data_IF_925429801992
#
_entry.id   IF_925429801992
#
_cell.length_a   1.000
_cell.length_b   1.000
_cell.length_c   1.000
_cell.angle_alpha   90.00
_cell.angle_beta   90.00
_cell.angle_gamma   90.00
#
_symmetry.space_group_name_H-M   'P 1'
#
loop_
_entity.id
_entity.type
_entity.pdbx_description
1 polymer ?
#
# COMPACT_ATOMS: atom_id res chain seq x y z
N UNK A 1 -17.96 -46.56 -41.22
CA UNK A 1 -18.26 -46.26 -39.92
C UNK A 1 -16.43 -45.35 -39.66
N UNK A 2 -16.74 -44.12 -39.29
CA UNK A 2 -15.67 -43.52 -39.02
C UNK A 2 -16.06 -42.95 -37.87
N UNK A 3 -15.46 -42.77 -36.59
CA UNK A 3 -15.88 -42.08 -35.46
C UNK A 3 -15.13 -40.89 -35.60
N UNK A 4 -15.67 -39.84 -35.23
CA UNK A 4 -15.09 -38.23 -35.31
C UNK A 4 -13.87 -38.51 -34.17
N UNK A 5 -12.86 -38.21 -34.61
CA UNK A 5 -11.78 -38.00 -33.52
C UNK A 5 -12.42 -36.52 -32.63
N UNK A 6 -12.43 -37.36 -30.99
CA UNK A 6 -12.69 -36.04 -30.22
C UNK A 6 -11.54 -34.80 -30.19
N UNK A 7 -11.45 -33.90 -30.67
CA UNK A 7 -10.97 -32.56 -30.75
C UNK A 7 -10.72 -33.00 -29.04
N UNK A 8 -9.00 -32.90 -29.06
CA UNK A 8 -8.69 -32.67 -27.62
C UNK A 8 -9.16 -31.23 -26.81
N UNK A 9 -10.43 -31.14 -25.78
CA UNK A 9 -10.59 -30.25 -25.35
C UNK A 9 -9.61 -29.74 -24.12
N UNK A 10 -8.62 -28.04 -25.07
CA UNK A 10 -8.18 -27.44 -24.16
C UNK A 10 -8.47 -27.15 -22.85
N UNK A 11 -7.64 -27.65 -22.17
CA UNK A 11 -8.66 -28.00 -20.41
C UNK A 11 -8.50 -26.29 -20.18
N UNK A 12 -9.65 -25.98 -18.95
CA UNK A 12 -9.26 -24.28 -19.03
C UNK A 12 -8.55 -24.23 -18.02
N UNK A 13 -7.29 -24.72 -17.93
CA UNK A 13 -6.03 -24.48 -17.43
C UNK A 13 -5.29 -23.82 -18.20
N UNK A 14 -5.70 -23.87 -19.62
CA UNK A 14 -4.46 -23.56 -20.63
C UNK A 14 -4.43 -21.83 -21.40
N UNK A 15 -5.87 -21.44 -20.05
CA UNK A 15 -5.92 -20.12 -20.64
C UNK A 15 -5.86 -19.10 -19.57
N UNK A 16 -5.06 -19.21 -17.84
CA UNK A 16 -4.58 -18.81 -17.36
C UNK A 16 -3.19 -17.80 -17.37
N UNK A 17 -3.51 -16.55 -18.12
CA UNK A 17 -2.49 -15.43 -17.89
C UNK A 17 -1.92 -15.43 -17.13
N UNK A 18 -0.40 -15.25 -17.06
CA UNK A 18 0.71 -14.96 -15.93
C UNK A 18 0.50 -13.51 -15.89
N UNK A 19 0.29 -12.81 -14.54
CA UNK A 19 0.17 -11.22 -14.30
C UNK A 19 1.87 -11.15 -14.30
N UNK A 20 1.98 -9.99 -14.85
CA UNK A 20 3.57 -9.41 -14.69
C UNK A 20 4.09 -9.01 -14.09
N UNK A 21 5.12 -9.28 -13.18
CA UNK A 21 6.08 -8.53 -12.51
C UNK A 21 6.24 -7.29 -12.07
N UNK A 22 6.26 -7.06 -13.11
CA UNK A 22 6.28 -5.27 -13.54
C UNK A 22 4.82 -4.68 -13.32
N UNK A 23 3.60 -5.12 -14.20
CA UNK A 23 2.28 -4.82 -13.28
C UNK A 23 2.06 -4.62 -11.93
N UNK A 24 2.45 -5.16 -11.09
CA UNK A 24 2.49 -5.80 -9.75
C UNK A 24 2.92 -4.94 -9.27
N UNK A 25 4.44 -4.12 -9.70
CA UNK A 25 4.99 -3.13 -8.76
C UNK A 25 4.49 -2.00 -9.58
N UNK A 26 3.69 -1.61 -10.59
CA UNK A 26 3.34 -0.53 -11.11
C UNK A 26 2.11 -0.16 -10.67
N UNK A 27 1.21 -1.28 -10.15
CA UNK A 27 0.28 -1.03 -9.49
C UNK A 27 0.78 -1.08 -7.92
N UNK A 28 1.76 -1.13 -7.07
CA UNK A 28 2.34 -1.33 -5.80
C UNK A 28 2.71 0.69 -5.55
N UNK A 29 3.82 0.75 -6.78
CA UNK A 29 4.04 2.31 -6.92
C UNK A 29 2.89 3.33 -6.91
N UNK A 30 1.88 3.14 -7.52
CA UNK A 30 0.84 3.60 -8.01
C UNK A 30 0.05 3.89 -6.64
N UNK A 31 -0.22 2.85 -6.06
CA UNK A 31 -1.26 2.84 -4.64
C UNK A 31 -0.01 3.60 -3.52
N UNK A 32 1.07 3.69 -3.55
CA UNK A 32 1.94 4.39 -2.55
C UNK A 32 2.17 6.08 -3.29
N UNK A 33 1.77 6.01 -4.76
CA UNK A 33 1.44 7.76 -4.99
C UNK A 33 0.21 7.97 -4.64
N UNK A 34 -0.66 7.50 -4.81
CA UNK A 34 -2.34 7.53 -4.56
C UNK A 34 -2.24 8.42 -3.23
N UNK A 35 -2.27 7.42 -2.55
CA UNK A 35 -2.36 7.66 -0.76
C UNK A 35 -1.29 8.42 -0.31
N UNK A 36 -0.35 8.45 -0.31
CA UNK A 36 0.87 9.52 -0.47
C UNK A 36 0.28 11.09 -0.93
N UNK A 37 -0.65 10.97 -1.88
CA UNK A 37 -0.90 12.33 -1.93
C UNK A 37 -2.49 12.55 -1.22
N UNK A 38 -3.31 12.10 -0.65
CA UNK A 38 -4.66 11.81 -0.24
C UNK A 38 -3.99 12.46 1.34
N UNK A 39 -2.46 11.53 2.15
CA UNK A 39 -1.88 11.87 3.42
C UNK A 39 -1.57 13.71 3.35
N UNK A 40 -0.89 14.11 2.22
CA UNK A 40 -0.22 15.23 2.05
C UNK A 40 -1.46 16.29 1.90
N UNK A 41 -2.84 15.82 1.23
CA UNK A 41 -3.50 16.97 1.33
C UNK A 41 -4.49 16.64 2.93
N UNK A 42 -4.07 15.60 3.37
CA UNK A 42 -4.56 15.96 5.06
C UNK A 42 -3.78 16.51 6.18
N UNK A 43 -2.74 16.74 5.81
CA UNK A 43 -1.72 17.27 6.79
C UNK A 43 -0.85 15.74 7.56
N UNK A 44 -0.82 14.98 7.28
CA UNK A 44 -1.15 13.55 7.83
C UNK A 44 0.66 12.90 7.79
N UNK A 45 1.48 13.18 6.52
CA UNK A 45 2.66 13.61 6.35
C UNK A 45 2.87 14.85 5.56
N UNK A 46 4.45 15.76 5.85
CA UNK A 46 4.50 17.03 5.19
C UNK A 46 5.74 16.84 4.08
N UNK A 47 5.67 18.12 3.17
CA UNK A 47 6.60 17.73 2.43
C UNK A 47 7.99 18.09 3.66
N UNK A 48 8.21 18.39 4.21
CA UNK A 48 9.63 18.11 5.39
C UNK A 48 10.05 16.46 5.37
N UNK A 49 8.95 15.51 5.78
CA UNK A 49 9.10 13.80 6.14
C UNK A 49 9.32 13.71 4.39
N UNK A 50 9.23 14.25 3.43
CA UNK A 50 9.65 13.71 1.96
C UNK A 50 11.04 14.10 1.59
N UNK A 51 11.35 15.31 1.82
CA UNK A 51 12.52 15.79 1.98
C UNK A 51 13.62 14.94 2.95
N UNK A 52 13.24 14.80 3.91
CA UNK A 52 13.98 14.21 5.36
C UNK A 52 14.86 12.58 4.73
N UNK A 53 13.38 11.94 4.04
CA UNK A 53 13.49 10.72 3.43
C UNK A 53 14.95 10.82 2.28
N UNK A 54 14.83 11.57 1.35
CA UNK A 54 15.47 12.17 0.12
C UNK A 54 17.08 12.14 0.76
N UNK A 55 17.12 13.03 1.87
CA UNK A 55 18.43 14.00 2.16
C UNK A 55 18.97 12.24 3.29
N UNK A 56 18.04 11.69 3.62
CA UNK A 56 18.53 10.30 4.58
C UNK A 56 19.38 9.37 3.95
N UNK A 57 20.47 9.32 4.93
CA UNK A 57 21.64 7.89 4.22
C UNK A 57 21.42 6.75 4.08
N UNK A 58 20.57 6.16 5.33
CA UNK A 58 19.77 5.12 5.41
C UNK A 58 18.62 4.93 5.82
N UNK A 59 17.93 3.61 5.35
CA UNK A 59 16.26 3.32 5.19
C UNK A 59 15.84 3.55 6.85
N UNK A 60 16.71 3.77 7.90
CA UNK A 60 16.28 3.33 9.15
C UNK A 60 16.11 4.95 9.30
N UNK A 61 16.38 6.00 8.72
CA UNK A 61 16.11 7.13 8.75
C UNK A 61 15.04 7.67 8.39
N UNK A 62 13.84 8.63 8.33
CA UNK A 62 12.78 8.52 7.68
C UNK A 62 12.00 7.70 7.85
N UNK A 63 11.39 6.92 8.49
CA UNK A 63 10.83 5.38 8.87
C UNK A 63 8.94 5.68 7.95
N UNK A 64 8.54 6.67 8.60
CA UNK A 64 7.60 7.06 7.92
C UNK A 64 7.17 6.91 6.19
N UNK A 65 8.17 8.09 5.81
CA UNK A 65 8.08 7.43 4.10
C UNK A 65 8.74 6.25 3.71
N UNK A 66 9.85 5.68 4.21
CA UNK A 66 10.63 4.88 3.71
C UNK A 66 9.80 3.44 3.89
N UNK A 67 9.07 3.62 4.88
CA UNK A 67 8.24 1.99 5.62
C UNK A 67 7.04 2.02 5.69
N UNK A 68 6.37 3.49 6.38
CA UNK A 68 5.26 3.77 6.65
C UNK A 68 4.39 3.83 5.87
N UNK A 69 4.28 4.84 4.81
CA UNK A 69 3.65 5.26 2.90
C UNK A 69 3.02 4.07 2.61
N UNK A 70 4.73 3.01 2.19
CA UNK A 70 4.34 1.78 1.53
C UNK A 70 3.02 0.70 2.69
N UNK A 71 3.55 0.64 4.10
CA UNK A 71 2.38 -0.41 4.21
C UNK A 71 1.37 0.07 4.34
N UNK A 72 1.36 1.64 4.68
CA UNK A 72 -0.33 2.05 4.70
C UNK A 72 -1.05 1.82 3.45
N UNK A 73 -0.57 2.27 2.34
CA UNK A 73 -0.94 2.09 0.76
C UNK A 73 -1.32 0.15 0.43
N UNK A 74 -0.17 -0.41 1.20
CA UNK A 74 -0.47 -1.75 1.13
C UNK A 74 -1.83 -1.82 1.26
N UNK A 75 -1.84 -1.62 3.03
CA UNK A 75 -2.65 -2.32 4.25
C UNK A 75 -4.51 -1.37 2.72
N UNK A 76 -4.09 -0.44 2.88
CA UNK A 76 -5.36 0.09 1.38
C UNK A 76 -5.79 -1.28 0.31
N UNK A 77 -4.56 -1.70 -0.03
CA UNK A 77 -4.48 -2.26 -1.46
C UNK A 77 -5.62 -3.49 -0.66
N UNK A 78 -5.14 -4.22 0.13
CA UNK A 78 -5.71 -5.45 0.91
C UNK A 78 -7.12 -5.58 1.43
N UNK A 79 -7.41 -4.07 2.23
CA UNK A 79 -8.74 -3.87 2.53
C UNK A 79 -9.45 -3.66 1.38
N UNK A 80 -8.97 -3.15 -0.17
CA UNK A 80 -9.76 -2.93 -1.42
C UNK A 80 -10.26 -4.48 -1.71
N UNK A 81 -9.12 -5.40 -1.86
CA UNK A 81 -9.36 -6.47 -2.26
C UNK A 81 -10.23 -7.68 -1.53
N UNK A 82 -10.31 -7.36 -0.21
CA UNK A 82 -11.20 -7.63 0.97
C UNK A 82 -12.60 -7.26 0.48
N UNK A 83 -13.07 -6.07 0.70
CA UNK A 83 -14.08 -5.72 0.49
C UNK A 83 -15.02 -6.50 -1.22
N UNK A 84 -13.54 -6.26 -2.19
CA UNK A 84 -14.21 -6.47 -3.33
C UNK A 84 -14.53 -8.53 -3.15
N UNK A 85 -14.53 -8.76 -2.76
CA UNK A 85 -14.14 -10.42 -2.25
C UNK A 85 -13.77 -11.09 -2.99
N UNK A 86 -12.91 -10.72 -3.49
CA UNK A 86 -11.41 -11.34 -4.51
C UNK A 86 -10.72 -12.46 -4.03
N UNK A 87 -10.46 -13.48 -4.42
CA UNK A 87 -9.49 -14.63 -4.01
C UNK A 87 -8.01 -14.15 -4.23
N UNK A 88 -7.87 -13.27 -4.48
CA UNK A 88 -6.36 -12.96 -4.62
C UNK A 88 -6.19 -11.11 -4.14
N UNK A 89 -5.15 -10.56 -4.57
CA UNK A 89 -4.83 -9.60 -4.54
C UNK A 89 -5.16 -8.56 -5.68
N UNK A 90 -6.21 -7.60 -5.77
CA UNK A 90 -6.65 -6.90 -6.54
C UNK A 90 -5.53 -5.77 -6.63
N UNK A 91 -5.25 -5.50 -7.86
CA UNK A 91 -4.27 -4.59 -8.47
C UNK A 91 -5.24 -3.23 -8.88
N UNK A 92 -4.90 -2.25 -9.32
CA UNK A 92 -5.15 -0.75 -9.61
C UNK A 92 -5.88 -0.79 -11.08
N UNK A 93 -5.37 -1.99 -11.89
CA UNK A 93 -6.55 -1.90 -13.06
C UNK A 93 -7.52 -2.68 -13.29
N UNK A 94 -7.52 -3.47 -12.22
CA UNK A 94 -8.34 -4.28 -12.32
C UNK A 94 -8.20 -5.85 -12.00
N UNK A 95 -6.86 -5.77 -12.10
CA UNK A 95 -6.22 -7.39 -12.42
C UNK A 95 -6.38 -8.39 -10.90
N UNK A 96 -6.61 -9.46 -10.60
CA UNK A 96 -6.76 -10.03 -9.72
C UNK A 96 -5.43 -11.05 -9.67
N UNK A 97 -4.36 -10.70 -8.70
CA UNK A 97 -3.52 -11.86 -8.58
C UNK A 97 -3.83 -13.08 -7.75
N UNK A 98 -3.89 -14.41 -8.37
CA UNK A 98 -4.53 -15.52 -7.66
C UNK A 98 -3.22 -16.49 -6.92
N UNK A 99 -3.13 -17.39 -6.67
CA UNK A 99 -2.33 -18.72 -7.05
C UNK A 99 -2.25 -19.38 -8.36
N UNK A 100 -3.13 -18.91 -9.20
CA UNK A 100 -2.88 -19.90 -10.51
C UNK A 100 -2.03 -18.68 -11.39
N UNK A 101 -2.66 -17.02 -11.26
CA UNK A 101 -1.63 -16.61 -12.39
C UNK A 101 -0.64 -15.50 -11.72
N UNK A 102 -0.45 -16.19 -10.64
CA UNK A 102 0.77 -15.01 -9.84
C UNK A 102 1.83 -15.49 -10.43
N UNK A 103 3.24 -14.41 -10.64
CA UNK A 103 4.41 -14.82 -11.35
C UNK A 103 5.02 -15.81 -10.54
N UNK A 104 5.65 -16.60 -11.24
CA UNK A 104 6.67 -18.03 -10.90
C UNK A 104 8.10 -17.63 -10.52
N UNK A 105 8.17 -16.58 -10.22
CA UNK A 105 9.79 -15.80 -10.05
C UNK A 105 9.72 -15.84 -8.47
N UNK A 106 10.90 -16.91 -7.65
CA UNK A 106 10.85 -16.80 -6.91
C UNK A 106 10.99 -15.95 -5.36
N UNK A 107 11.19 -14.77 -5.73
CA UNK A 107 10.99 -13.48 -4.94
C UNK A 107 9.66 -12.72 -4.38
N UNK A 108 8.39 -13.36 -5.78
CA UNK A 108 6.66 -13.25 -5.53
C UNK A 108 7.12 -14.04 -5.03
N UNK A 109 6.93 -15.20 -5.35
CA UNK A 109 6.52 -16.43 -4.39
C UNK A 109 6.99 -16.24 -2.78
N UNK A 110 7.64 -16.12 -2.76
CA UNK A 110 8.18 -15.96 -1.70
C UNK A 110 7.44 -14.81 -0.34
N UNK A 111 6.63 -13.49 -1.29
CA UNK A 111 6.36 -12.58 -0.88
C UNK A 111 4.80 -12.65 -0.62
N UNK A 112 3.99 -13.66 -1.80
CA UNK A 112 2.59 -13.96 -2.31
C UNK A 112 1.87 -14.18 -1.04
N UNK A 113 2.40 -15.44 -0.85
CA UNK A 113 2.25 -16.34 0.38
C UNK A 113 1.82 -15.91 1.50
N UNK A 114 2.44 -15.21 1.96
CA UNK A 114 2.60 -14.23 3.33
C UNK A 114 1.53 -13.47 2.85
N UNK A 115 1.63 -13.06 1.97
CA UNK A 115 0.91 -11.35 1.44
C UNK A 115 -0.96 -12.17 1.43
N UNK A 116 -0.87 -13.49 1.04
CA UNK A 116 -2.51 -14.33 1.08
C UNK A 116 -2.95 -14.17 2.51
N UNK A 117 -2.31 -15.22 3.65
CA UNK A 117 -2.35 -15.49 4.62
C UNK A 117 -2.57 -14.15 5.41
N UNK A 118 -2.06 -13.25 5.40
CA UNK A 118 -2.33 -11.77 6.13
C UNK A 118 -3.71 -11.30 5.39
N UNK A 119 -3.74 -11.18 4.31
CA UNK A 119 -5.54 -10.53 3.45
C UNK A 119 -6.23 -11.45 4.37
N UNK A 120 -5.91 -13.06 4.27
CA UNK A 120 -7.47 -13.88 4.74
C UNK A 120 -7.17 -13.50 6.61
N UNK A 121 -6.50 -13.51 6.93
CA UNK A 121 -5.96 -13.26 8.52
C UNK A 121 -7.32 -12.15 8.79
N UNK A 122 -6.78 -10.85 8.12
CA UNK A 122 -7.49 -9.62 8.08
C UNK A 122 -9.22 -9.51 8.11
N UNK A 123 -9.35 -10.51 7.29
CA UNK A 123 -11.04 -10.93 7.03
C UNK A 123 -11.31 -11.70 7.61
N UNK A 124 -10.90 -12.85 8.66
CA UNK A 124 -11.54 -13.13 9.10
C UNK A 124 -11.75 -12.56 10.69
N UNK A 125 -11.25 -11.49 11.16
CA UNK A 125 -10.97 -11.09 12.32
C UNK A 125 -12.12 -10.24 12.22
N UNK A 126 -12.47 -9.66 10.84
CA UNK A 126 -13.55 -8.51 10.66
C UNK A 126 -13.26 -7.26 11.10
N UNK A 127 -12.51 -7.10 11.50
CA UNK A 127 -12.11 -5.45 12.24
C UNK A 127 -13.25 -4.18 11.91
N UNK A 128 -13.45 -4.00 12.95
CA UNK A 128 -14.41 -2.61 12.67
C UNK A 128 -13.84 -1.23 12.09
N UNK A 129 -14.73 -0.20 12.08
CA UNK A 129 -13.99 1.03 11.30
C UNK A 129 -12.83 1.75 11.83
N UNK A 130 -13.00 1.77 13.28
CA UNK A 130 -12.73 2.26 14.15
C UNK A 130 -11.30 1.56 14.61
N UNK A 131 -11.29 0.46 14.42
CA UNK A 131 -10.17 -1.02 14.39
C UNK A 131 -9.34 -1.07 13.29
N UNK A 132 -9.91 -0.37 12.26
CA UNK A 132 -9.10 -0.52 10.63
C UNK A 132 -8.53 1.18 10.61
N UNK A 133 -8.81 1.95 11.20
CA UNK A 133 -8.32 3.12 11.42
C UNK A 133 -6.98 3.13 12.31
N UNK A 134 -7.45 2.29 13.41
CA UNK A 134 -5.98 2.32 14.69
C UNK A 134 -5.44 1.36 14.24
N UNK A 135 -5.47 0.67 13.09
CA UNK A 135 -4.25 -0.53 12.15
C UNK A 135 -3.69 0.71 11.17
N UNK A 136 -4.07 1.80 10.79
CA UNK A 136 -4.01 2.15 9.57
C UNK A 136 -2.97 3.26 10.07
N UNK A 137 -3.11 3.61 11.28
CA UNK A 137 -2.00 4.76 11.79
C UNK A 137 -0.82 3.70 13.04
N UNK A 138 -0.84 2.62 13.32
CA UNK A 138 0.12 1.57 13.83
C UNK A 138 1.06 1.33 12.54
N UNK A 139 0.22 0.80 10.94
CA UNK A 139 1.30 0.80 10.11
C UNK A 139 1.94 1.76 9.45
N UNK A 140 1.38 3.01 9.62
CA UNK A 140 1.79 4.29 9.12
C UNK A 140 2.90 4.78 10.00
N UNK A 141 2.70 5.04 10.86
CA UNK A 141 3.57 6.02 12.23
C UNK A 141 4.62 4.77 12.72
N UNK A 142 4.40 2.98 12.60
CA UNK A 142 5.23 2.38 13.47
C UNK A 142 5.71 2.84 14.60
N UNK A 143 7.18 3.09 14.93
CA UNK A 143 7.11 3.52 16.70
C UNK A 143 7.15 4.59 16.91
N UNK A 144 6.73 5.72 15.76
CA UNK A 144 6.53 7.13 15.78
C UNK A 144 4.87 7.22 16.91
N UNK A 145 5.37 7.39 18.31
CA UNK A 145 3.95 7.09 19.19
C UNK A 145 3.46 8.72 19.08
N UNK A 146 4.17 9.83 19.35
CA UNK A 146 3.67 11.23 19.27
C UNK A 146 2.67 11.63 17.84
N UNK A 147 3.58 11.02 16.46
CA UNK A 147 2.75 11.25 15.18
C UNK A 147 1.46 10.65 15.32
N UNK A 148 1.59 9.13 15.92
CA UNK A 148 0.19 8.46 16.20
C UNK A 148 -0.68 9.08 16.65
N UNK A 149 -0.19 9.63 17.83
CA UNK A 149 -1.11 10.50 18.72
C UNK A 149 -1.61 11.88 18.38
N UNK A 150 -1.25 12.57 17.67
CA UNK A 150 -1.35 13.55 16.71
C UNK A 150 -2.41 13.67 15.61
N UNK A 151 -2.52 12.44 15.20
CA UNK A 151 -3.46 12.06 13.92
C UNK A 151 -4.77 11.83 14.15
N UNK A 152 -5.69 13.03 14.14
CA UNK A 152 -7.33 12.37 14.75
C UNK A 152 -7.95 11.57 13.54
N UNK A 153 -7.43 10.55 13.03
CA UNK A 153 -8.01 9.74 11.95
C UNK A 153 -9.94 9.28 12.32
N UNK A 154 -10.15 9.17 14.16
CA UNK A 154 -11.21 8.65 14.19
C UNK A 154 -11.03 7.06 15.15
N UNK A 155 -9.78 6.63 14.93
CA UNK A 155 -9.29 5.34 15.81
C UNK A 155 -9.85 5.46 16.68
N UNK A 156 -10.22 4.69 17.57
CA UNK A 156 -10.50 4.11 19.00
C UNK A 156 -9.53 3.35 19.44
N UNK A 157 -8.76 3.12 20.69
CA UNK A 157 -7.88 2.10 20.73
C UNK A 157 -9.29 0.80 21.56
N UNK A 158 -9.11 -0.66 21.40
CA UNK A 158 -9.31 -1.73 21.21
C UNK A 158 -9.86 -1.75 22.61
N UNK A 159 -10.59 -1.98 23.45
CA UNK A 159 -10.83 -1.97 24.59
C UNK A 159 -10.17 -3.10 25.88
N UNK A 160 -10.18 -4.31 24.25
CA UNK A 160 -10.23 -5.78 24.61
C UNK A 160 -8.16 -5.72 24.20
N UNK A 161 -7.40 -6.51 25.37
CA UNK A 161 -6.36 -6.53 25.28
C UNK A 161 -6.11 -7.69 24.27
N UNK A 162 -6.51 -8.68 23.99
CA UNK A 162 -6.43 -9.66 22.95
C UNK A 162 -6.68 -8.76 21.19
N UNK A 163 -7.84 -8.52 21.38
CA UNK A 163 -7.94 -7.91 19.88
C UNK A 163 -6.70 -6.71 19.63
N UNK A 164 -6.15 -5.75 20.44
CA UNK A 164 -5.17 -5.06 20.59
C UNK A 164 -3.69 -5.74 19.79
N UNK A 165 -4.09 -7.11 20.98
CA UNK A 165 -2.58 -7.35 20.64
C UNK A 165 -2.49 -8.11 19.06
N UNK A 166 -3.81 -8.48 18.56
CA UNK A 166 -4.01 -9.05 17.19
C UNK A 166 -3.84 -7.64 16.10
N UNK A 167 -4.21 -6.88 16.87
CA UNK A 167 -4.11 -5.50 15.70
C UNK A 167 -2.42 -5.09 15.13
N UNK A 168 -1.66 -4.90 16.85
CA UNK A 168 -0.57 -4.63 16.56
C UNK A 168 -0.05 -5.82 16.21
N UNK A 169 -0.58 -7.39 15.92
CA UNK A 169 0.11 -8.34 15.33
C UNK A 169 0.26 -8.13 14.12
N UNK A 170 -0.59 -7.67 13.13
CA UNK A 170 -0.80 -7.81 11.88
C UNK A 170 0.37 -6.25 11.32
N UNK A 171 -0.15 -5.26 12.60
CA UNK A 171 0.99 -3.91 12.22
C UNK A 171 2.37 -4.49 12.02
N UNK A 172 2.78 -5.39 12.56
CA UNK A 172 4.15 -6.18 13.02
C UNK A 172 4.86 -6.26 11.43
N UNK A 173 3.69 -7.54 11.64
CA UNK A 173 4.59 -8.44 10.28
C UNK A 173 4.17 -7.70 9.06
N UNK A 174 3.00 -6.71 8.50
CA UNK A 174 2.99 -5.95 7.83
C UNK A 174 4.14 -4.82 7.03
N UNK A 175 4.85 -4.15 8.23
CA UNK A 175 6.16 -3.55 8.49
C UNK A 175 7.00 -4.17 8.05
N UNK A 176 7.40 -5.35 9.12
CA UNK A 176 8.10 -6.84 8.65
C UNK A 176 8.22 -7.01 7.46
N UNK A 177 7.46 -7.01 6.16
CA UNK A 177 7.16 -7.61 4.66
C UNK A 177 7.98 -6.31 3.98
N UNK A 178 7.21 -5.28 4.28
CA UNK A 178 7.61 -4.07 3.77
C UNK A 178 8.96 -3.94 3.89
N UNK A 179 9.42 -3.87 5.26
CA UNK A 179 10.88 -3.67 5.26
C UNK A 179 11.77 -4.57 4.73
N UNK A 180 11.28 -5.82 4.25
CA UNK A 180 12.22 -6.78 3.61
C UNK A 180 12.00 -6.31 1.81
N UNK A 181 10.76 -5.96 1.22
CA UNK A 181 11.12 -5.34 0.11
C UNK A 181 11.67 -3.99 -0.25
N UNK A 182 11.56 -3.09 0.69
CA UNK A 182 12.20 -1.87 1.06
C UNK A 182 13.89 -2.03 0.43
N UNK A 183 14.38 -3.37 0.84
CA UNK A 183 16.42 -3.50 0.12
C UNK A 183 16.45 -4.25 -0.91
N UNK A 184 15.17 -3.92 -2.05
CA UNK A 184 15.29 -4.43 -3.35
C UNK A 184 15.38 -3.23 -4.02
N UNK A 185 16.60 -3.16 -4.50
CA UNK A 185 17.38 -1.72 -5.37
C UNK A 185 16.41 -1.75 -6.32
N UNK A 186 15.52 -2.93 -7.25
CA UNK A 186 14.17 -2.48 -7.82
C UNK A 186 13.55 -1.88 -7.58
N UNK A 187 12.86 -1.80 -6.31
CA UNK A 187 11.78 -1.30 -5.58
C UNK A 187 12.65 0.26 -4.89
N UNK A 188 13.32 0.26 -4.59
CA UNK A 188 13.84 1.40 -4.04
C UNK A 188 14.32 2.35 -4.93
N UNK A 189 14.64 2.19 -6.23
CA UNK A 189 14.50 2.83 -7.95
C UNK A 189 13.11 3.00 -7.78
N UNK A 190 12.20 2.66 -7.97
CA UNK A 190 10.56 2.82 -8.33
C UNK A 190 10.55 3.89 -7.41
N UNK A 191 9.95 3.22 -5.81
CA UNK A 191 9.92 4.55 -4.93
C UNK A 191 10.21 5.49 -4.59
N UNK A 192 11.92 5.96 -5.35
CA UNK A 192 12.47 7.06 -5.20
C UNK A 192 11.48 7.68 -6.24
N UNK A 193 11.24 7.36 -7.42
CA UNK A 193 10.16 8.21 -7.98
C UNK A 193 9.16 8.76 -7.41
N UNK A 194 8.28 7.98 -6.91
CA UNK A 194 7.27 8.02 -6.06
C UNK A 194 7.61 9.39 -5.23
N UNK A 195 8.18 9.29 -4.39
CA UNK A 195 8.45 10.63 -3.45
C UNK A 195 9.17 11.67 -4.01
N UNK A 196 9.21 11.53 -5.40
CA UNK A 196 10.00 12.78 -6.38
C UNK A 196 8.53 13.49 -6.83
N UNK A 197 7.11 12.46 -7.35
CA UNK A 197 5.84 12.89 -7.70
C UNK A 197 5.07 13.01 -6.87
N UNK A 198 5.30 12.93 -5.35
CA UNK A 198 4.97 13.62 -4.23
C UNK A 198 5.24 14.97 -3.86
N UNK A 199 6.60 15.01 -4.29
CA UNK A 199 7.38 16.56 -3.82
C UNK A 199 6.78 17.27 -4.83
N UNK A 200 6.87 17.13 -6.30
CA UNK A 200 6.35 18.06 -7.18
C UNK A 200 5.11 17.94 -7.04
N UNK A 201 4.03 17.44 -6.75
CA UNK A 201 2.40 18.04 -6.45
C UNK A 201 2.66 18.88 -5.03
N UNK A 202 3.10 18.42 -3.78
CA UNK A 202 3.11 19.64 -3.10
C UNK A 202 3.50 20.90 -3.42
N UNK A 203 4.54 21.10 -4.71
CA UNK A 203 4.74 22.80 -5.02
C UNK A 203 4.33 23.08 -6.32
N UNK A 204 3.19 22.47 -6.61
CA UNK A 204 2.11 22.73 -7.57
C UNK A 204 1.03 23.46 -7.10
N UNK A 205 0.37 22.58 -5.58
CA UNK A 205 -0.35 22.94 -4.64
C UNK A 205 -0.10 24.73 -4.18
N UNK A 206 1.35 24.48 -4.03
CA UNK A 206 1.85 25.48 -3.44
C UNK A 206 1.53 26.98 -4.23
N UNK A 207 1.84 26.94 -5.34
CA UNK A 207 1.92 27.70 -6.70
C UNK A 207 0.96 28.16 -6.74
N UNK A 208 -0.21 27.16 -6.85
CA UNK A 208 -2.04 27.38 -7.48
C UNK A 208 -2.43 28.12 -6.21
N UNK A 209 -2.34 28.12 -4.93
CA UNK A 209 -2.98 28.64 -3.95
C UNK A 209 -1.53 29.83 -3.63
N UNK A 210 -0.91 30.53 -4.07
CA UNK A 210 -0.15 31.60 -4.06
C UNK A 210 -0.77 32.79 -5.52
N UNK A 211 -1.17 31.76 -6.31
CA UNK A 211 -1.97 32.78 -7.51
C UNK A 211 -3.27 32.60 -7.20
N UNK A 212 -3.86 32.18 -6.39
CA UNK A 212 -5.03 32.14 -5.96
C UNK A 212 -5.40 33.32 -5.32
N UNK A 213 -4.37 33.69 -4.10
CA UNK A 213 -4.49 34.32 -3.20
C UNK A 213 -4.15 36.12 -3.24
N UNK A 214 -3.06 35.89 -4.48
CA UNK A 214 -2.60 37.08 -5.11
C UNK A 214 -3.96 37.95 -6.22
N UNK A 215 -4.91 36.94 -6.56
CA UNK A 215 -5.93 37.39 -7.16
C UNK A 215 -6.79 38.35 -6.20
N UNK A 216 -6.73 37.79 -5.00
CA UNK A 216 -8.08 38.16 -4.15
C UNK A 216 -7.45 39.21 -3.29
N UNK A 217 -6.18 40.04 -3.41
CA UNK A 217 -5.61 41.18 -2.63
C UNK A 217 -6.04 42.02 -3.97
N UNK A 218 -5.94 41.99 -5.16
CA UNK A 218 -5.94 42.99 -6.10
C UNK A 218 -7.52 43.04 -6.61
N UNK A 219 -8.52 42.83 -5.72
CA UNK A 219 -9.71 43.09 -5.83
C UNK A 219 -10.61 43.99 -5.05
N UNK A 220 -9.84 44.89 -4.55
CA UNK A 220 -10.03 46.11 -3.46
C UNK A 220 -9.48 47.51 -3.45
#
# INVERSE_FOLDING_TARGET
MLMPSLANSRSVIETIQEVKVVQIWESMVRYCEMRGRELLDADVITSADLYEWLQAKNNDEATIISVGLPCYSFLQALLNSIKANSGGLLLLDGVEVTYFNRPKEKLLDWFFNPVMVLKEQIRVIRLGEDEVRFLEKAVLFGSNTQRMEAWQNGSLAPQDALRAAQIQGISRRMIGMIRSVSKFPTYRRRFRQVVKDLITYTLEEEHCSRSTSLRSVVSV
#
